data_IF_736542246570
#
_entry.id   IF_736542246570
#
_cell.length_a   1.000
_cell.length_b   1.000
_cell.length_c   1.000
_cell.angle_alpha   90.00
_cell.angle_beta   90.00
_cell.angle_gamma   90.00
#
_symmetry.space_group_name_H-M   'P 1'
#
loop_
_entity.id
_entity.type
_entity.pdbx_description
1 polymer ?
#
# COMPACT_ATOMS: atom_id res chain seq x y z
N UNK A 1 9.99 0.90 76.59
CA UNK A 1 9.90 -0.49 75.49
C UNK A 1 9.22 0.02 73.96
N UNK A 2 10.04 0.38 73.37
CA UNK A 2 9.81 1.46 72.10
C UNK A 2 9.67 -0.24 71.11
N UNK A 3 8.21 0.32 70.57
CA UNK A 3 7.65 -0.76 69.37
C UNK A 3 7.47 0.45 68.18
N UNK A 4 9.25 0.15 67.60
CA UNK A 4 9.28 0.62 65.67
C UNK A 4 8.61 -0.08 65.19
N UNK A 5 7.24 0.56 64.74
CA UNK A 5 6.57 0.22 63.63
C UNK A 5 6.75 0.37 62.18
N UNK A 6 7.68 -0.55 61.90
CA UNK A 6 8.13 -0.17 59.86
C UNK A 6 6.61 -0.65 59.23
N UNK A 7 6.19 0.66 58.42
CA UNK A 7 5.57 0.83 57.06
C UNK A 7 6.08 0.04 56.32
N UNK A 8 5.84 -1.21 55.95
CA UNK A 8 6.37 -1.38 54.74
C UNK A 8 5.13 -0.77 53.30
N UNK A 9 5.69 -0.07 52.57
CA UNK A 9 5.15 0.71 51.28
C UNK A 9 5.76 -0.30 50.27
N UNK A 10 4.32 -0.90 49.68
CA UNK A 10 4.49 -1.74 48.70
C UNK A 10 4.17 -0.84 47.14
N UNK A 11 5.02 -0.60 46.71
CA UNK A 11 5.13 0.42 45.09
C UNK A 11 4.56 -0.13 44.63
N UNK A 12 3.49 -0.05 44.00
CA UNK A 12 2.84 -0.61 42.68
C UNK A 12 3.48 -0.29 41.59
N UNK A 13 4.44 -1.13 40.96
CA UNK A 13 4.79 -0.64 39.82
C UNK A 13 3.81 -1.16 38.85
N UNK A 14 2.90 -0.05 38.42
CA UNK A 14 2.17 -0.75 37.33
C UNK A 14 2.86 -1.06 35.63
N UNK A 15 3.49 -1.91 35.51
CA UNK A 15 4.29 -1.94 34.37
C UNK A 15 3.33 -1.83 33.02
N UNK A 16 3.13 -1.05 32.44
CA UNK A 16 2.19 -0.79 31.17
C UNK A 16 3.33 -1.42 30.41
N UNK A 17 2.47 -2.85 30.04
CA UNK A 17 2.98 -3.45 28.77
C UNK A 17 2.50 -2.71 27.87
N UNK A 18 3.29 -2.20 26.94
CA UNK A 18 3.04 -1.32 25.70
C UNK A 18 2.82 -2.37 24.99
N UNK A 19 1.42 -2.77 24.51
CA UNK A 19 1.10 -3.95 23.10
C UNK A 19 2.18 -3.37 22.27
N UNK A 20 3.18 -4.17 21.67
CA UNK A 20 4.01 -4.05 20.78
C UNK A 20 3.23 -3.62 19.37
N UNK A 21 3.63 -2.68 19.09
CA UNK A 21 3.25 -2.23 17.44
C UNK A 21 3.59 -2.56 16.45
N UNK A 22 2.29 -3.81 16.35
CA UNK A 22 2.82 -4.64 15.40
C UNK A 22 2.48 -3.76 14.06
N UNK A 23 4.12 -3.76 12.74
CA UNK A 23 4.26 -2.85 11.88
C UNK A 23 3.02 -3.11 10.38
N UNK A 24 1.98 -2.27 10.57
CA UNK A 24 0.75 -2.39 9.55
C UNK A 24 1.90 -2.66 8.12
N UNK A 25 2.35 -3.98 7.72
CA UNK A 25 2.84 -3.89 6.57
C UNK A 25 1.98 -4.56 5.27
N UNK A 26 1.93 -3.68 4.79
CA UNK A 26 1.41 -4.18 3.10
C UNK A 26 2.00 -3.83 1.96
N UNK A 27 2.73 -4.49 1.35
CA UNK A 27 4.00 -3.99 0.33
C UNK A 27 2.86 -4.71 -1.28
N UNK A 28 2.96 -4.27 -1.87
CA UNK A 28 2.73 -4.63 -3.44
C UNK A 28 4.24 -4.48 -4.62
N UNK A 29 4.04 -4.94 -5.31
CA UNK A 29 4.72 -4.69 -6.76
C UNK A 29 4.32 -4.68 -8.23
N UNK A 30 4.70 -4.01 -8.80
CA UNK A 30 4.06 -3.98 -10.57
C UNK A 30 5.19 -4.61 -11.26
N UNK A 31 5.54 -5.44 -12.52
CA UNK A 31 5.94 -5.68 -12.69
C UNK A 31 6.03 -6.13 -14.10
N UNK A 32 7.24 -5.69 -15.11
CA UNK A 32 7.01 -6.07 -16.61
C UNK A 32 8.43 -6.77 -17.00
N UNK A 33 8.50 -8.14 -17.46
CA UNK A 33 9.53 -8.77 -18.64
C UNK A 33 9.58 -7.82 -19.42
N UNK A 34 10.70 -7.36 -19.75
CA UNK A 34 10.77 -6.69 -21.09
C UNK A 34 11.05 -7.32 -22.03
N UNK A 35 11.66 -9.27 -22.06
CA UNK A 35 11.78 -10.30 -23.64
C UNK A 35 10.69 -10.89 -23.30
N UNK A 36 10.10 -11.16 -22.87
CA UNK A 36 8.56 -11.95 -23.14
C UNK A 36 7.17 -11.14 -22.98
N UNK A 37 7.47 -9.66 -22.70
CA UNK A 37 5.96 -9.13 -22.89
C UNK A 37 5.31 -9.26 -21.32
N UNK A 38 5.46 -10.30 -20.56
CA UNK A 38 4.54 -10.36 -19.11
C UNK A 38 4.43 -9.79 -18.21
N UNK A 39 3.67 -9.11 -18.16
CA UNK A 39 3.06 -7.97 -16.61
C UNK A 39 2.12 -8.98 -15.63
N UNK A 40 2.97 -8.30 -14.57
CA UNK A 40 2.67 -9.03 -13.32
C UNK A 40 2.26 -8.12 -11.98
N UNK A 41 1.39 -8.32 -11.36
CA UNK A 41 1.16 -7.75 -10.36
C UNK A 41 0.94 -8.24 -8.64
N UNK A 42 1.35 -8.16 -7.51
CA UNK A 42 1.47 -9.20 -6.76
C UNK A 42 0.93 -8.24 -5.02
N UNK A 43 0.52 -8.64 -4.13
CA UNK A 43 0.49 -7.59 -3.08
C UNK A 43 0.33 -8.79 -1.76
N UNK A 44 0.76 -8.46 -0.45
CA UNK A 44 0.84 -9.04 0.50
C UNK A 44 0.31 -8.18 1.54
N UNK A 45 -0.29 -8.32 2.17
CA UNK A 45 -1.21 -7.58 3.26
C UNK A 45 -1.66 -8.54 4.34
N UNK A 46 -1.91 -7.79 6.10
CA UNK A 46 -2.45 -9.01 6.92
C UNK A 46 -3.80 -8.44 7.21
N UNK A 47 -4.17 -7.61 5.89
CA UNK A 47 -5.73 -7.42 5.97
C UNK A 47 -6.23 -8.64 4.98
N UNK A 48 -7.72 -8.49 5.45
CA UNK A 48 -8.15 -9.33 4.98
C UNK A 48 -8.51 -9.05 3.12
N UNK A 49 -8.79 -10.09 2.06
CA UNK A 49 -9.04 -10.26 0.90
C UNK A 49 -8.12 -8.71 0.30
N UNK A 50 -7.25 -8.55 0.82
CA UNK A 50 -6.45 -7.52 -0.40
C UNK A 50 -6.43 -7.87 -2.11
N UNK A 51 -6.50 -9.03 -2.75
CA UNK A 51 -6.35 -9.35 -3.65
C UNK A 51 -7.31 -8.98 -4.49
N UNK A 52 -8.75 -8.76 -3.79
CA UNK A 52 -9.61 -8.19 -4.93
C UNK A 52 -9.63 -6.70 -4.92
N UNK A 53 -9.00 -5.60 -4.19
CA UNK A 53 -8.56 -4.34 -4.28
C UNK A 53 -7.44 -3.28 -5.04
N UNK A 54 -6.25 -4.63 -4.44
CA UNK A 54 -5.33 -3.61 -4.92
C UNK A 54 -4.40 -3.85 -5.90
N UNK A 55 -4.44 -5.25 -6.42
CA UNK A 55 -3.45 -5.77 -8.09
C UNK A 55 -4.95 -5.44 -8.79
N UNK A 56 -4.16 -5.16 -9.98
CA UNK A 56 -5.04 -4.71 -11.14
C UNK A 56 -4.05 -4.97 -12.74
N UNK A 57 -4.70 -5.91 -13.50
CA UNK A 57 -3.57 -6.38 -14.93
C UNK A 57 -4.05 -6.54 -16.13
N UNK A 58 -3.95 -6.01 -16.66
CA UNK A 58 -4.18 -6.58 -17.86
C UNK A 58 -3.20 -6.24 -19.28
N UNK A 59 -3.24 -7.34 -19.99
CA UNK A 59 -2.62 -8.07 -20.59
C UNK A 59 -1.93 -7.18 -22.08
N UNK A 60 -0.83 -6.95 -22.19
CA UNK A 60 -0.25 -5.85 -23.37
C UNK A 60 -0.76 -4.57 -22.92
N UNK A 61 -1.64 -4.17 -22.04
CA UNK A 61 -1.48 -3.09 -21.50
C UNK A 61 -0.94 -2.45 -20.17
N UNK A 62 -0.70 -3.05 -19.17
CA UNK A 62 0.09 -2.52 -18.09
C UNK A 62 -0.51 -3.51 -16.93
N UNK A 63 0.01 -3.04 -15.27
CA UNK A 63 -0.47 -3.36 -14.53
C UNK A 63 0.17 -2.66 -13.31
N UNK A 64 -1.34 -2.09 -12.00
CA UNK A 64 -1.48 -1.28 -11.21
C UNK A 64 -1.56 -2.14 -9.46
N UNK A 65 -0.94 -1.22 -9.21
CA UNK A 65 -1.21 -1.68 -7.08
C UNK A 65 -1.65 -0.26 -6.88
N UNK A 66 -2.65 -0.72 -6.01
CA UNK A 66 -3.30 0.50 -5.51
C UNK A 66 -3.32 0.72 -3.98
N UNK A 67 -2.73 1.11 -3.00
CA UNK A 67 -2.88 0.63 -2.01
C UNK A 67 -2.63 1.86 -0.28
N UNK A 68 -2.70 1.83 0.52
CA UNK A 68 -2.28 2.61 2.03
C UNK A 68 -3.92 2.13 2.18
N UNK A 69 -4.50 3.92 2.31
CA UNK A 69 -6.11 3.97 2.17
C UNK A 69 -6.16 4.10 0.37
N UNK A 70 -6.56 2.78 0.07
CA UNK A 70 -6.63 2.30 -1.23
C UNK A 70 -8.22 3.09 -2.27
N UNK A 71 -7.93 3.09 -2.76
CA UNK A 71 -9.24 4.04 -4.05
C UNK A 71 -8.78 2.85 -4.74
N UNK A 72 -9.66 1.72 -4.96
CA UNK A 72 -9.53 0.93 -6.17
C UNK A 72 -9.75 1.36 -7.73
N UNK A 73 -10.48 1.82 -7.86
CA UNK A 73 -10.74 2.97 -8.91
C UNK A 73 -9.66 3.32 -10.04
N UNK A 74 -8.47 3.34 -8.94
CA UNK A 74 -7.06 3.56 -9.80
C UNK A 74 -6.86 2.21 -10.64
N UNK A 75 -6.82 1.66 -10.42
CA UNK A 75 -6.64 0.38 -11.24
C UNK A 75 -6.89 0.27 -12.68
N UNK A 76 -8.73 0.18 -12.76
CA UNK A 76 -9.34 0.36 -14.19
C UNK A 76 -9.13 1.49 -14.64
N UNK A 77 -9.31 2.76 -14.22
CA UNK A 77 -9.11 4.00 -14.55
C UNK A 77 -7.43 3.77 -14.75
N UNK A 78 -6.61 3.58 -14.40
CA UNK A 78 -4.81 3.74 -14.94
C UNK A 78 -4.94 2.87 -16.03
N UNK A 79 -5.50 1.66 -16.22
CA UNK A 79 -5.43 0.43 -17.51
C UNK A 79 -5.91 1.19 -18.53
N UNK A 80 -7.20 1.91 -18.29
CA UNK A 80 -7.75 2.57 -19.49
C UNK A 80 -6.86 3.39 -19.96
N UNK A 81 -6.37 4.30 -19.54
CA UNK A 81 -5.29 5.37 -19.66
C UNK A 81 -4.21 4.72 -20.25
N UNK A 82 -3.55 3.94 -19.52
CA UNK A 82 -2.55 3.35 -20.14
C UNK A 82 -2.72 2.37 -21.66
N UNK A 83 -3.76 1.74 -21.86
CA UNK A 83 -5.04 1.42 -23.27
C UNK A 83 -5.12 2.59 -24.25
N UNK A 84 -5.68 4.07 -24.02
CA UNK A 84 -5.25 4.82 -24.62
C UNK A 84 -4.12 5.61 -25.09
N UNK A 85 -3.13 4.71 -24.66
CA UNK A 85 -1.41 4.94 -25.09
C UNK A 85 -0.51 6.01 -24.05
N UNK A 86 -1.44 6.26 -23.27
CA UNK A 86 -0.40 7.25 -22.13
C UNK A 86 0.28 6.54 -21.24
N UNK A 87 1.53 7.10 -21.18
CA UNK A 87 2.50 6.44 -20.35
C UNK A 87 1.98 6.60 -18.70
N UNK A 88 2.49 5.27 -18.30
CA UNK A 88 1.74 4.68 -16.66
C UNK A 88 2.21 6.06 -15.45
N UNK A 89 3.09 7.02 -15.68
CA UNK A 89 3.49 8.16 -14.85
C UNK A 89 2.55 9.06 -15.11
N UNK A 90 2.32 9.30 -16.54
CA UNK A 90 1.42 11.06 -16.84
C UNK A 90 -0.25 10.31 -16.52
N UNK A 91 -0.64 9.18 -16.70
CA UNK A 91 -1.85 8.36 -16.21
C UNK A 91 -1.96 8.59 -15.08
N UNK A 92 -1.24 8.34 -13.69
CA UNK A 92 -0.96 8.54 -12.35
C UNK A 92 -1.31 9.73 -12.25
N UNK A 93 -0.39 10.57 -12.48
CA UNK A 93 -0.24 11.37 -12.22
C UNK A 93 -1.93 12.36 -12.39
N UNK A 94 -2.25 12.16 -13.56
CA UNK A 94 -3.71 12.80 -14.07
C UNK A 94 -4.85 12.30 -13.08
N UNK A 95 -4.57 11.11 -12.37
CA UNK A 95 -5.27 9.89 -11.57
C UNK A 95 -5.14 11.14 -10.01
N UNK A 96 -4.06 11.14 -9.75
CA UNK A 96 -3.82 11.79 -8.73
C UNK A 96 -4.36 13.50 -8.36
N UNK A 97 -4.08 14.27 -9.70
CA UNK A 97 -4.55 15.80 -9.33
C UNK A 97 -6.31 15.57 -9.43
N UNK A 98 -6.87 14.93 -9.70
CA UNK A 98 -8.32 14.87 -9.50
C UNK A 98 -8.90 13.97 -7.93
N UNK A 99 -7.97 13.57 -6.98
CA UNK A 99 -8.04 13.17 -6.16
C UNK A 99 -7.76 13.79 -4.64
N UNK A 100 -8.95 14.27 -4.04
CA UNK A 100 -8.73 14.96 -2.97
C UNK A 100 -7.81 14.22 -1.74
N UNK A 101 -8.00 13.06 -2.28
CA UNK A 101 -6.91 11.98 -0.95
C UNK A 101 -5.81 11.52 -1.08
N UNK A 102 -5.33 12.37 -1.87
CA UNK A 102 -4.09 11.79 -2.44
C UNK A 102 -2.88 11.48 -2.15
N UNK A 103 -3.27 12.19 -0.72
CA UNK A 103 -1.88 12.40 0.21
C UNK A 103 -1.88 11.14 1.07
N UNK A 104 -2.29 10.20 1.22
CA UNK A 104 -3.17 9.02 1.66
C UNK A 104 -2.81 7.59 0.70
N UNK A 105 -2.53 8.01 -0.80
CA UNK A 105 -2.84 6.92 -1.34
C UNK A 105 -1.20 6.49 -1.58
N UNK A 106 -1.38 5.46 -2.20
CA UNK A 106 -0.02 4.35 -2.29
C UNK A 106 -0.06 3.46 -3.57
N UNK A 107 0.39 4.33 -4.55
CA UNK A 107 0.18 3.64 -6.00
C UNK A 107 1.27 3.32 -6.53
N UNK A 108 1.22 2.36 -7.42
CA UNK A 108 2.59 1.20 -8.73
C UNK A 108 1.91 1.38 -10.19
N UNK A 109 2.47 1.78 -10.60
CA UNK A 109 1.80 1.80 -12.28
C UNK A 109 2.65 1.41 -13.03
N UNK A 110 2.96 0.51 -14.16
CA UNK A 110 3.78 0.04 -15.37
C UNK A 110 2.81 -0.49 -16.17
N UNK A 111 3.32 0.21 -17.22
CA UNK A 111 2.51 0.04 -18.90
C UNK A 111 3.56 -1.09 -19.98
N UNK A 112 2.88 -1.72 -20.75
CA UNK A 112 3.79 -2.53 -21.85
C UNK A 112 4.75 -2.30 -22.48
N UNK A 113 4.88 -0.87 -22.06
CA UNK A 113 6.74 -0.28 -22.74
C UNK A 113 7.41 0.16 -21.28
N UNK A 114 7.31 -0.42 -20.41
CA UNK A 114 8.28 0.49 -19.41
C UNK A 114 8.10 1.14 -18.68
N UNK A 115 7.39 2.33 -19.11
CA UNK A 115 6.82 3.59 -18.03
C UNK A 115 6.64 3.21 -16.58
N UNK A 116 7.32 3.55 -16.03
CA UNK A 116 6.63 3.77 -14.32
C UNK A 116 6.00 5.15 -13.39
N UNK A 117 4.91 4.87 -12.82
CA UNK A 117 4.71 6.06 -12.36
C UNK A 117 4.57 5.10 -10.53
N UNK A 118 4.74 5.75 -9.61
CA UNK A 118 4.81 5.79 -8.12
C UNK A 118 4.38 6.70 -7.70
N UNK A 119 3.78 6.72 -6.67
CA UNK A 119 3.21 7.76 -5.45
C UNK A 119 3.23 6.92 -4.16
#
# INVERSE_FOLDING_TARGET
MLVKSFTFILSLVCLCAETPLRPISTYSIVALDAETGQLGVAVQSHWFSVGTVVPWAKAGVGAVATQSIAEPSYGPKGLALMEQGIPADEALQSLLAKDLGENVRQVAMVDAQGNVGVH
#
